data_IF_788186915081
#
_entry.id   IF_788186915081
#
_cell.length_a   1.000
_cell.length_b   1.000
_cell.length_c   1.000
_cell.angle_alpha   90.00
_cell.angle_beta   90.00
_cell.angle_gamma   90.00
#
_symmetry.space_group_name_H-M   'P 1'
#
loop_
_entity.id
_entity.type
_entity.pdbx_description
1 polymer ?
#
# COMPACT_ATOMS: atom_id res chain seq x y z
N UNK A 1 -81.83 -45.54 8.58
CA UNK A 1 -82.22 -46.95 7.52
C UNK A 1 -80.39 -48.17 7.70
N UNK A 2 -80.60 -48.75 8.64
CA UNK A 2 -80.66 -49.95 8.56
C UNK A 2 -79.43 -50.18 8.41
N UNK A 3 -78.24 -51.57 8.76
CA UNK A 3 -78.69 -51.83 9.27
C UNK A 3 -77.44 -52.60 10.36
N UNK A 4 -76.73 -52.94 11.51
CA UNK A 4 -76.00 -53.50 12.01
C UNK A 4 -76.53 -55.16 11.82
N UNK A 5 -75.22 -56.11 12.05
CA UNK A 5 -75.47 -57.12 12.85
C UNK A 5 -74.03 -57.66 13.10
N UNK A 6 -73.86 -57.47 14.78
CA UNK A 6 -73.30 -58.70 15.78
C UNK A 6 -72.24 -59.56 15.52
N UNK A 7 -71.37 -59.87 16.34
CA UNK A 7 -70.62 -60.53 17.36
C UNK A 7 -70.44 -62.33 16.70
N UNK A 8 -69.68 -62.70 17.13
CA UNK A 8 -69.30 -63.92 17.76
C UNK A 8 -68.38 -63.90 18.79
N UNK A 9 -67.67 -64.25 19.97
CA UNK A 9 -66.91 -64.90 20.96
C UNK A 9 -66.34 -66.11 20.28
N UNK A 10 -64.97 -66.17 20.74
CA UNK A 10 -64.71 -67.72 21.07
C UNK A 10 -63.10 -67.45 22.06
N UNK A 11 -63.23 -67.77 22.80
CA UNK A 11 -62.52 -68.35 23.58
C UNK A 11 -61.19 -68.63 23.86
N UNK A 12 -60.61 -68.30 24.82
CA UNK A 12 -58.81 -68.35 25.65
C UNK A 12 -58.39 -69.99 25.42
N UNK A 13 -57.13 -69.44 24.48
CA UNK A 13 -55.86 -70.69 24.90
C UNK A 13 -54.88 -70.10 25.22
N UNK A 14 -54.35 -70.45 26.41
CA UNK A 14 -52.94 -70.16 27.06
C UNK A 14 -51.43 -70.87 26.21
N UNK A 15 -50.50 -69.50 26.15
CA UNK A 15 -49.14 -70.07 25.40
C UNK A 15 -48.44 -69.34 25.91
N UNK A 16 -47.72 -69.81 26.58
CA UNK A 16 -46.10 -69.27 26.98
C UNK A 16 -45.27 -67.74 26.64
N UNK A 17 -44.46 -67.33 27.26
CA UNK A 17 -44.08 -66.31 26.99
C UNK A 17 -42.96 -66.36 26.26
N UNK A 18 -43.00 -66.23 24.86
CA UNK A 18 -41.00 -65.99 24.57
C UNK A 18 -40.68 -64.78 24.59
N UNK A 19 -39.29 -64.40 25.67
CA UNK A 19 -39.13 -62.95 25.75
C UNK A 19 -38.94 -62.70 23.96
N UNK A 20 -39.07 -61.52 23.42
CA UNK A 20 -38.76 -60.51 22.40
C UNK A 20 -37.84 -59.41 22.97
N UNK A 21 -36.81 -59.69 22.36
CA UNK A 21 -35.56 -58.95 22.41
C UNK A 21 -35.67 -57.89 21.42
N UNK A 22 -36.43 -56.54 22.01
CA UNK A 22 -36.40 -55.21 21.65
C UNK A 22 -34.95 -55.00 21.06
N UNK A 23 -34.05 -54.46 20.10
CA UNK A 23 -32.47 -54.30 19.88
C UNK A 23 -33.22 -52.74 19.89
N UNK A 24 -33.19 -51.91 20.69
CA UNK A 24 -33.32 -50.40 20.87
C UNK A 24 -31.99 -50.10 19.86
N UNK A 25 -32.29 -49.56 18.59
CA UNK A 25 -31.48 -48.58 17.76
C UNK A 25 -30.89 -47.37 18.41
N UNK A 26 -30.39 -46.79 19.37
CA UNK A 26 -30.16 -45.56 19.34
C UNK A 26 -29.05 -45.14 18.59
N UNK A 27 -29.53 -44.39 17.73
CA UNK A 27 -29.65 -43.35 16.63
C UNK A 27 -28.98 -42.31 17.27
N UNK A 28 -27.51 -42.20 17.36
CA UNK A 28 -26.88 -41.06 18.03
C UNK A 28 -26.28 -39.94 16.60
N UNK A 29 -27.54 -39.01 17.23
CA UNK A 29 -27.84 -38.04 15.88
C UNK A 29 -26.45 -37.20 16.19
N UNK A 30 -25.11 -37.05 15.48
CA UNK A 30 -24.29 -36.15 15.36
C UNK A 30 -24.64 -34.54 15.45
N UNK A 31 -25.50 -33.96 16.37
CA UNK A 31 -25.21 -32.66 16.31
C UNK A 31 -24.22 -32.09 15.65
N UNK A 32 -24.01 -32.15 14.55
CA UNK A 32 -22.85 -30.85 13.64
C UNK A 32 -23.60 -29.33 14.96
N UNK A 33 -23.05 -29.38 15.86
CA UNK A 33 -22.71 -27.91 16.76
C UNK A 33 -22.20 -26.85 15.33
N UNK A 34 -22.87 -25.92 14.53
CA UNK A 34 -21.80 -25.12 13.78
C UNK A 34 -20.87 -24.90 15.12
N UNK A 35 -19.50 -24.81 14.31
CA UNK A 35 -17.88 -24.08 14.91
C UNK A 35 -18.38 -23.06 14.40
N UNK A 36 -19.06 -22.09 15.22
CA UNK A 36 -18.72 -20.53 15.78
C UNK A 36 -17.04 -20.62 15.07
N UNK A 37 -17.09 -19.83 14.24
CA UNK A 37 -15.10 -19.63 14.52
C UNK A 37 -14.94 -18.45 15.60
N UNK A 38 -14.01 -19.03 16.51
CA UNK A 38 -13.92 -18.27 17.18
C UNK A 38 -13.16 -17.02 16.87
N UNK A 39 -13.96 -15.74 17.52
CA UNK A 39 -13.30 -14.58 17.36
C UNK A 39 -11.48 -14.40 18.13
N UNK A 40 -10.84 -13.62 18.08
CA UNK A 40 -9.48 -13.93 18.10
C UNK A 40 -9.02 -13.44 19.51
N UNK A 41 -8.54 -14.02 20.49
CA UNK A 41 -7.95 -13.34 21.45
C UNK A 41 -7.02 -12.28 21.35
N UNK A 42 -7.61 -11.02 21.11
CA UNK A 42 -7.22 -9.72 20.43
C UNK A 42 -6.09 -9.25 21.75
N UNK A 43 -6.16 -9.36 23.19
CA UNK A 43 -5.07 -8.86 24.02
C UNK A 43 -3.56 -9.70 23.89
N UNK A 44 -3.69 -10.81 23.63
CA UNK A 44 -3.04 -11.73 23.08
C UNK A 44 -2.45 -11.64 21.79
N UNK A 45 -2.88 -11.55 20.95
CA UNK A 45 -2.80 -11.17 19.17
C UNK A 45 -2.50 -10.06 19.00
N UNK A 46 -2.70 -8.72 20.05
CA UNK A 46 -1.80 -7.75 19.71
C UNK A 46 -0.72 -7.14 20.57
N UNK A 47 -0.66 -8.06 21.48
CA UNK A 47 0.73 -8.38 22.36
C UNK A 47 1.90 -8.82 21.45
N UNK A 48 1.80 -9.56 20.50
CA UNK A 48 2.63 -10.56 19.87
C UNK A 48 3.05 -9.70 18.94
N UNK A 49 1.81 -9.35 17.71
CA UNK A 49 2.17 -8.44 16.71
C UNK A 49 2.71 -7.37 17.05
N UNK A 50 2.87 -6.37 18.12
CA UNK A 50 3.46 -5.18 18.94
C UNK A 50 5.24 -5.97 18.70
N UNK A 51 5.23 -6.78 19.54
CA UNK A 51 6.48 -7.79 19.51
C UNK A 51 7.14 -7.70 18.61
N UNK A 52 6.71 -7.97 17.52
CA UNK A 52 6.78 -8.92 16.34
C UNK A 52 7.43 -7.48 15.68
N UNK A 53 6.51 -6.74 15.14
CA UNK A 53 6.68 -5.30 15.05
C UNK A 53 7.91 -4.62 15.08
N UNK A 54 8.50 -4.73 16.74
CA UNK A 54 9.59 -4.28 16.93
C UNK A 54 11.29 -4.98 16.61
N UNK A 55 10.69 -6.36 16.19
CA UNK A 55 11.78 -7.62 16.36
C UNK A 55 12.13 -6.84 14.68
N UNK A 56 11.11 -7.06 13.99
CA UNK A 56 10.93 -6.31 12.06
C UNK A 56 11.71 -5.21 12.16
N UNK A 57 11.29 -4.35 12.99
CA UNK A 57 11.67 -2.84 12.94
C UNK A 57 13.45 -2.99 13.03
N UNK A 58 13.42 -3.59 14.19
CA UNK A 58 15.37 -4.00 14.27
C UNK A 58 16.19 -4.37 12.85
N UNK A 59 15.60 -4.92 11.88
CA UNK A 59 16.13 -5.62 10.89
C UNK A 59 16.11 -4.64 9.65
N UNK A 60 17.55 -4.01 9.31
CA UNK A 60 17.77 -2.77 8.81
C UNK A 60 17.90 -3.44 7.08
N UNK A 61 16.50 -3.63 6.26
CA UNK A 61 16.66 -3.92 5.32
C UNK A 61 16.91 -2.63 4.49
N UNK A 62 18.14 -1.87 4.60
CA UNK A 62 18.05 -0.98 3.94
C UNK A 62 18.26 -0.84 2.18
N UNK A 63 17.90 0.07 1.62
CA UNK A 63 17.82 -0.10 -0.22
C UNK A 63 18.37 0.95 -0.49
N UNK A 64 19.48 1.65 -1.42
CA UNK A 64 20.10 -0.09 -1.73
C UNK A 64 21.32 -0.31 -0.35
N UNK A 65 21.21 -1.78 -0.42
CA UNK A 65 21.35 -2.74 -1.90
C UNK A 65 20.23 -3.39 -1.46
N UNK A 66 18.94 -3.22 -0.21
CA UNK A 66 17.96 -4.18 -0.94
C UNK A 66 17.99 -5.18 -0.29
N UNK A 67 19.00 -5.55 0.96
CA UNK A 67 19.04 -6.62 1.23
C UNK A 67 17.96 -7.42 2.50
N UNK A 68 17.17 -8.44 2.13
CA UNK A 68 16.06 -8.22 2.55
C UNK A 68 15.90 -10.09 3.27
N UNK A 69 17.22 -10.44 3.10
CA UNK A 69 17.20 -12.29 3.46
C UNK A 69 16.80 -12.45 5.22
N UNK A 70 16.98 -11.12 5.79
CA UNK A 70 16.71 -11.50 7.55
C UNK A 70 15.45 -11.47 7.97
N UNK A 71 14.86 -10.02 6.76
CA UNK A 71 13.41 -9.72 7.03
C UNK A 71 12.50 -10.68 6.90
N UNK A 72 12.96 -11.60 5.78
CA UNK A 72 12.34 -12.48 4.49
C UNK A 72 11.77 -13.45 5.47
N UNK A 73 13.14 -14.36 6.35
CA UNK A 73 13.38 -15.02 7.12
C UNK A 73 12.74 -14.97 8.54
N UNK A 74 12.37 -13.46 9.04
CA UNK A 74 11.63 -13.35 10.17
C UNK A 74 10.15 -13.88 10.14
N UNK A 75 9.65 -13.09 8.43
CA UNK A 75 8.35 -13.22 8.53
C UNK A 75 8.24 -14.59 8.19
N UNK A 76 8.87 -15.52 7.05
CA UNK A 76 8.50 -16.67 7.01
C UNK A 76 8.73 -17.40 8.25
N UNK A 77 9.55 -17.61 9.26
CA UNK A 77 9.63 -18.47 10.88
C UNK A 77 8.06 -17.81 10.80
N UNK A 78 7.49 -16.90 11.32
CA UNK A 78 6.37 -16.64 12.06
C UNK A 78 4.97 -16.81 11.54
N UNK A 79 5.21 -17.36 10.02
CA UNK A 79 3.99 -17.84 9.07
C UNK A 79 4.30 -19.18 9.07
N UNK A 80 4.93 -20.50 9.41
CA UNK A 80 5.30 -21.23 9.10
C UNK A 80 5.05 -22.14 10.80
N UNK A 81 5.12 -21.20 11.95
CA UNK A 81 4.54 -21.64 13.07
C UNK A 81 3.26 -21.27 13.21
N UNK A 82 2.26 -20.28 12.43
CA UNK A 82 1.27 -20.64 11.74
C UNK A 82 0.27 -21.28 10.81
N UNK A 83 1.45 -22.34 10.94
CA UNK A 83 1.16 -23.86 9.58
C UNK A 83 0.83 -23.12 8.75
N UNK A 84 1.71 -21.94 7.78
CA UNK A 84 1.66 -21.51 6.48
C UNK A 84 2.70 -22.43 5.70
N UNK A 85 3.06 -22.13 4.81
CA UNK A 85 4.04 -22.86 4.02
C UNK A 85 4.57 -21.75 2.52
N UNK A 86 5.27 -20.94 3.14
CA UNK A 86 6.04 -19.91 2.55
C UNK A 86 6.87 -20.17 1.33
N UNK A 87 7.19 -19.72 0.51
CA UNK A 87 8.12 -19.67 -0.50
C UNK A 87 8.61 -18.49 -0.62
N UNK A 88 10.67 -18.48 -0.39
CA UNK A 88 11.02 -17.35 -0.74
C UNK A 88 11.82 -17.45 -2.55
N UNK A 89 11.85 -16.11 -2.95
CA UNK A 89 12.29 -16.28 -4.06
C UNK A 89 14.01 -15.31 -4.08
N UNK A 90 14.71 -15.31 -4.28
CA UNK A 90 15.68 -14.51 -4.43
C UNK A 90 15.61 -14.07 -5.89
N UNK A 91 15.64 -12.68 -6.02
CA UNK A 91 15.82 -11.84 -7.44
C UNK A 91 16.89 -11.13 -8.09
N UNK A 92 18.23 -11.00 -7.09
CA UNK A 92 19.20 -10.17 -7.17
C UNK A 92 20.70 -11.27 -6.52
N UNK A 93 21.49 -10.71 -6.72
CA UNK A 93 22.55 -11.40 -6.03
C UNK A 93 23.40 -10.99 -4.89
N UNK A 94 22.33 -9.85 -4.23
CA UNK A 94 22.73 -9.18 -2.79
C UNK A 94 21.86 -9.53 -1.50
N UNK A 95 21.60 -10.24 -2.14
CA UNK A 95 19.96 -10.85 -0.96
C UNK A 95 18.85 -10.45 -1.38
N UNK A 96 18.39 -9.91 -2.06
CA UNK A 96 17.39 -9.49 -2.82
C UNK A 96 16.44 -10.55 -2.75
N UNK A 97 15.71 -10.97 -2.11
CA UNK A 97 14.57 -11.68 -1.41
C UNK A 97 13.38 -11.05 -1.40
N UNK A 98 12.39 -11.97 -2.31
CA UNK A 98 10.69 -11.99 -2.28
C UNK A 98 10.10 -12.73 -1.33
N UNK A 99 8.83 -12.66 -0.52
CA UNK A 99 8.09 -14.11 -0.11
C UNK A 99 6.74 -14.24 -0.29
N UNK A 100 5.94 -15.00 -0.99
CA UNK A 100 4.77 -15.18 -1.18
C UNK A 100 4.69 -16.50 -0.34
N UNK A 101 2.68 -16.18 0.17
CA UNK A 101 2.16 -17.31 1.08
C UNK A 101 0.96 -17.58 0.80
N UNK A 102 -0.02 -17.97 0.41
CA UNK A 102 -1.26 -18.16 0.44
C UNK A 102 -2.16 -19.03 1.14
N UNK A 103 -3.33 -17.91 1.68
CA UNK A 103 -4.30 -18.63 2.57
C UNK A 103 -5.65 -19.47 1.28
N UNK A 104 -5.99 -20.67 1.24
CA UNK A 104 -6.72 -21.09 0.45
C UNK A 104 -8.00 -20.77 0.72
N UNK A 105 -9.04 -20.55 0.01
CA UNK A 105 -10.58 -19.71 0.27
C UNK A 105 -11.43 -21.22 -0.11
N UNK A 106 -12.55 -20.64 0.40
CA UNK A 106 -13.67 -21.55 -0.10
C UNK A 106 -14.07 -21.81 -1.18
N UNK A 107 -13.84 -20.73 -2.45
CA UNK A 107 -14.41 -20.88 -4.19
C UNK A 107 -12.73 -20.70 -4.89
N UNK A 108 -12.31 -21.56 -4.80
CA UNK A 108 -10.72 -21.77 -6.00
C UNK A 108 -10.64 -21.39 -7.22
N UNK A 109 -12.32 -20.93 -7.68
CA UNK A 109 -12.43 -20.67 -9.33
C UNK A 109 -12.38 -19.16 -9.19
N UNK A 110 -12.33 -18.85 -7.77
CA UNK A 110 -12.16 -17.24 -8.14
C UNK A 110 -10.56 -16.61 -7.85
N UNK A 111 -10.32 -15.79 -8.67
CA UNK A 111 -8.83 -15.24 -8.60
C UNK A 111 -8.56 -14.51 -7.35
N UNK A 112 -7.49 -14.52 -6.75
CA UNK A 112 -7.15 -13.74 -5.14
C UNK A 112 -7.35 -12.70 -5.06
N UNK A 113 -7.69 -12.34 -3.84
CA UNK A 113 -7.07 -11.20 -3.01
C UNK A 113 -5.25 -11.38 -2.74
N UNK A 114 -4.70 -10.22 -3.71
CA UNK A 114 -3.69 -10.16 -2.70
C UNK A 114 -3.41 -8.93 -1.75
N UNK A 115 -2.47 -9.46 -0.55
CA UNK A 115 -1.88 -8.13 0.18
C UNK A 115 -0.79 -8.10 -0.14
N UNK A 116 -0.40 -7.06 -0.76
CA UNK A 116 0.98 -6.84 -1.28
C UNK A 116 1.77 -5.58 -0.09
N UNK A 117 3.26 -5.91 0.17
CA UNK A 117 3.82 -4.98 1.33
C UNK A 117 5.72 -5.17 0.72
N UNK A 118 6.15 -3.99 1.17
CA UNK A 118 7.88 -4.40 0.96
C UNK A 118 8.19 -4.83 2.49
N UNK A 119 9.75 -5.40 2.19
CA UNK A 119 10.61 -5.79 2.89
C UNK A 119 11.58 -4.48 3.58
N UNK A 120 12.13 -3.34 2.15
CA UNK A 120 12.71 -2.54 2.46
C UNK A 120 12.70 -1.48 3.08
N UNK A 121 13.33 -0.25 3.25
CA UNK A 121 13.14 0.88 3.67
C UNK A 121 14.51 1.46 2.99
N UNK A 122 14.33 3.07 2.56
CA UNK A 122 14.45 3.96 3.00
C UNK A 122 16.00 4.51 3.74
N UNK A 123 17.41 5.06 3.08
CA UNK A 123 18.58 4.76 4.19
C UNK A 123 18.36 5.93 5.11
N UNK A 124 19.21 5.54 5.96
CA UNK A 124 19.30 6.82 7.39
C UNK A 124 20.28 7.37 7.43
N UNK A 125 20.19 8.77 8.00
CA UNK A 125 21.03 9.49 8.60
C UNK A 125 21.45 9.26 10.02
N UNK A 126 21.98 8.36 10.62
CA UNK A 126 21.95 7.66 11.74
C UNK A 126 21.86 9.19 12.60
N UNK A 127 22.89 10.60 12.20
CA UNK A 127 23.27 11.41 13.20
C UNK A 127 22.17 12.37 13.29
N UNK A 128 21.20 12.15 12.15
CA UNK A 128 19.84 13.18 12.27
C UNK A 128 19.11 12.74 13.42
N UNK A 129 19.11 11.22 13.32
CA UNK A 129 17.87 11.02 14.22
C UNK A 129 17.85 10.82 15.74
N UNK A 130 19.14 11.09 16.51
CA UNK A 130 19.02 11.48 17.84
C UNK A 130 18.69 9.98 18.90
N UNK A 131 18.64 9.24 18.18
CA UNK A 131 18.72 7.58 18.37
C UNK A 131 18.93 6.68 17.50
N UNK A 132 19.03 5.50 17.53
CA UNK A 132 19.14 4.43 16.52
C UNK A 132 18.00 4.39 16.30
N UNK A 133 18.26 4.69 14.89
CA UNK A 133 16.81 4.38 14.11
C UNK A 133 16.18 2.96 13.78
N UNK A 134 17.06 1.97 14.08
CA UNK A 134 16.73 0.60 14.35
C UNK A 134 16.44 -0.43 15.37
N UNK A 135 16.02 0.94 16.42
CA UNK A 135 16.12 0.10 17.65
C UNK A 135 14.39 -0.21 18.09
N UNK A 136 13.70 0.37 17.76
CA UNK A 136 11.97 -0.25 17.81
C UNK A 136 11.57 0.28 19.49
N UNK A 137 11.69 1.25 19.64
CA UNK A 137 11.66 1.76 20.81
C UNK A 137 10.13 2.69 20.67
N UNK A 138 9.23 1.94 22.20
CA UNK A 138 8.07 2.66 22.25
C UNK A 138 8.37 3.82 23.03
N UNK A 139 7.60 5.22 22.66
CA UNK A 139 7.41 6.32 23.44
C UNK A 139 6.44 7.13 22.87
N UNK A 140 5.80 7.67 24.41
CA UNK A 140 5.10 8.63 24.23
C UNK A 140 3.56 7.72 23.15
N UNK A 141 3.45 6.57 23.38
CA UNK A 141 2.55 5.77 22.76
C UNK A 141 2.66 5.81 21.35
N UNK A 142 4.18 5.57 20.82
CA UNK A 142 4.56 5.95 19.51
C UNK A 142 6.12 4.43 19.21
N UNK A 143 5.76 3.45 18.37
CA UNK A 143 6.78 2.56 18.15
C UNK A 143 7.71 3.84 17.13
N UNK A 144 8.69 4.10 17.14
CA UNK A 144 9.38 5.07 16.47
C UNK A 144 10.80 3.90 16.26
N UNK A 145 11.00 4.30 14.71
CA UNK A 145 12.25 3.86 13.75
C UNK A 145 11.84 3.69 12.32
N UNK A 146 12.70 3.50 11.28
CA UNK A 146 12.65 3.23 10.24
C UNK A 146 12.44 2.11 9.92
N UNK A 147 10.86 2.44 8.67
CA UNK A 147 10.10 1.77 8.20
C UNK A 147 9.00 0.93 9.36
N UNK A 148 8.59 1.67 10.40
CA UNK A 148 7.38 1.28 11.38
C UNK A 148 6.24 2.32 10.57
N UNK A 149 6.39 3.35 10.09
CA UNK A 149 5.47 3.54 8.98
C UNK A 149 5.21 3.30 7.64
N UNK A 150 6.66 3.15 6.96
CA UNK A 150 6.54 2.68 5.50
C UNK A 150 7.91 1.64 5.42
N UNK A 151 7.46 0.19 5.23
CA UNK A 151 5.74 0.04 5.76
C UNK A 151 5.65 -1.25 6.56
N UNK A 152 6.39 -1.65 7.32
CA UNK A 152 6.57 -2.75 8.68
C UNK A 152 5.38 -3.08 9.02
N UNK A 153 4.95 -1.31 9.58
CA UNK A 153 3.69 -1.69 10.66
C UNK A 153 2.32 -1.95 9.69
N UNK A 154 2.33 -1.78 8.54
CA UNK A 154 1.39 -2.50 7.73
C UNK A 154 1.85 -3.51 7.28
N UNK A 155 2.52 -3.80 6.68
CA UNK A 155 2.88 -5.63 6.74
C UNK A 155 2.64 -6.47 7.77
N UNK A 156 2.81 -6.18 8.98
CA UNK A 156 2.49 -6.85 10.11
C UNK A 156 0.91 -7.03 10.41
N UNK A 157 0.06 -5.99 10.55
CA UNK A 157 -1.20 -5.73 9.98
C UNK A 157 -1.75 -6.64 9.38
N UNK A 158 -1.50 -6.50 7.74
CA UNK A 158 -1.69 -7.78 6.80
C UNK A 158 -1.44 -9.14 6.85
N UNK A 159 0.01 -9.77 7.64
CA UNK A 159 0.30 -10.77 8.01
C UNK A 159 -0.54 -11.43 9.39
N UNK A 160 -0.78 -10.55 10.35
CA UNK A 160 -1.44 -10.88 11.72
C UNK A 160 -2.97 -11.04 11.34
N UNK A 161 -3.60 -10.44 10.98
CA UNK A 161 -4.86 -10.57 9.88
C UNK A 161 -5.52 -12.03 9.69
N UNK A 162 -4.23 -11.78 8.30
CA UNK A 162 -3.87 -13.80 7.96
C UNK A 162 -4.13 -14.61 8.72
N UNK A 163 -3.16 -14.51 9.82
CA UNK A 163 -2.91 -15.25 10.30
C UNK A 163 -4.36 -15.85 10.97
N UNK A 164 -4.63 -14.45 11.66
CA UNK A 164 -5.65 -15.35 12.86
C UNK A 164 -6.78 -15.70 12.15
N UNK A 165 -7.13 -15.42 10.96
CA UNK A 165 -7.91 -16.07 10.17
C UNK A 165 -8.35 -17.73 10.11
N UNK A 166 -6.53 -17.50 9.71
CA UNK A 166 -6.49 -19.75 9.85
C UNK A 166 -6.52 -20.17 11.08
N UNK A 167 -6.38 -19.07 12.20
CA UNK A 167 -6.01 -19.82 13.47
C UNK A 167 -7.89 -19.97 13.89
N UNK A 168 -8.51 -18.88 13.87
CA UNK A 168 -10.00 -18.65 13.67
C UNK A 168 -10.60 -20.07 13.00
N UNK A 169 -10.43 -20.76 12.21
CA UNK A 169 -10.66 -21.63 10.89
C UNK A 169 -11.67 -20.43 9.75
N UNK A 170 -11.61 -19.62 9.79
CA UNK A 170 -12.49 -19.02 8.63
C UNK A 170 -12.20 -19.14 7.28
N UNK A 171 -12.76 -19.82 6.62
CA UNK A 171 -12.72 -19.92 5.31
C UNK A 171 -12.70 -18.69 4.77
N UNK A 172 -11.87 -18.07 3.97
CA UNK A 172 -12.29 -16.36 3.02
C UNK A 172 -13.26 -16.92 1.51
N UNK A 173 -13.62 -16.02 1.48
CA UNK A 173 -14.26 -16.24 0.06
C UNK A 173 -13.57 -16.78 -1.35
N UNK A 174 -12.43 -16.20 -1.49
CA UNK A 174 -11.34 -16.44 -2.51
C UNK A 174 -10.22 -16.66 -1.84
N UNK A 175 -9.26 -17.31 -2.42
CA UNK A 175 -8.16 -17.81 -1.68
C UNK A 175 -7.60 -16.05 -1.68
N UNK A 176 -6.44 -15.74 -0.13
CA UNK A 176 -5.56 -14.71 -0.16
C UNK A 176 -4.62 -14.93 -0.32
N UNK A 177 -3.72 -14.31 -1.14
CA UNK A 177 -1.94 -14.14 -1.21
C UNK A 177 -1.42 -13.19 -0.59
N UNK A 178 -0.04 -13.31 0.63
CA UNK A 178 0.37 -12.50 0.28
C UNK A 178 1.87 -12.32 -0.06
N UNK A 179 2.44 -11.37 -0.72
CA UNK A 179 2.96 -11.56 -1.16
C UNK A 179 4.51 -9.71 -0.37
N UNK A 180 5.29 -9.99 0.00
CA UNK A 180 6.48 -9.47 0.42
C UNK A 180 7.32 -9.13 -0.59
N UNK A 181 7.55 -8.09 -0.80
CA UNK A 181 8.58 -7.50 -1.62
C UNK A 181 10.15 -6.96 -1.42
N UNK A 182 10.93 -6.74 -2.16
CA UNK A 182 12.56 -6.38 -1.50
C UNK A 182 13.26 -5.26 -2.39
N UNK A 183 12.24 -4.38 -3.33
CA UNK A 183 13.11 -3.60 -4.00
C UNK A 183 12.14 -2.51 -4.08
N UNK A 184 10.46 -2.02 -3.66
CA UNK A 184 9.94 -0.68 -3.80
C UNK A 184 10.57 0.88 -3.65
N UNK A 185 11.49 0.84 -2.65
CA UNK A 185 12.39 1.87 -2.14
C UNK A 185 13.12 2.33 -3.30
N UNK A 186 13.11 1.64 -4.65
CA UNK A 186 14.02 1.70 -5.20
C UNK A 186 13.64 1.01 -6.84
N UNK A 187 12.19 1.35 -7.20
CA UNK A 187 11.61 1.60 -8.31
C UNK A 187 10.91 0.23 -9.08
N UNK A 188 11.20 -0.77 -7.42
CA UNK A 188 10.69 -2.66 -7.41
C UNK A 188 10.98 -3.29 -8.59
N UNK A 189 12.49 -3.26 -9.10
CA UNK A 189 12.82 -3.67 -10.36
C UNK A 189 12.88 -5.20 -10.30
N UNK A 190 13.17 -5.69 -8.82
CA UNK A 190 14.21 -6.62 -8.54
C UNK A 190 12.79 -7.13 -7.32
N UNK A 191 11.34 -6.35 -6.68
CA UNK A 191 10.28 -6.94 -6.15
C UNK A 191 9.16 -7.22 -6.64
N UNK A 192 8.34 -6.07 -7.29
CA UNK A 192 6.91 -6.53 -7.67
C UNK A 192 6.90 -6.84 -9.06
N UNK A 193 8.27 -5.86 -9.85
CA UNK A 193 8.33 -6.16 -11.25
C UNK A 193 8.61 -7.68 -12.10
N UNK A 194 9.69 -8.24 -10.92
CA UNK A 194 10.55 -9.72 -11.28
C UNK A 194 9.41 -10.46 -11.24
N UNK A 195 8.53 -10.48 -10.07
CA UNK A 195 7.62 -11.36 -9.28
C UNK A 195 6.45 -11.44 -10.31
N UNK A 196 5.95 -10.23 -10.69
CA UNK A 196 4.99 -9.85 -11.64
C UNK A 196 5.59 -10.82 -13.51
N UNK A 197 6.79 -10.49 -13.53
CA UNK A 197 7.36 -11.30 -15.04
C UNK A 197 7.77 -12.84 -14.97
N UNK A 198 7.81 -13.15 -14.00
CA UNK A 198 8.77 -14.87 -13.46
C UNK A 198 7.57 -15.39 -12.59
N UNK A 199 6.47 -15.28 -11.73
CA UNK A 199 5.81 -15.77 -10.80
C UNK A 199 4.12 -15.21 -10.65
N UNK A 200 3.81 -14.91 -12.12
CA UNK A 200 2.51 -13.98 -12.25
C UNK A 200 1.53 -14.95 -11.85
N UNK A 201 1.74 -16.37 -12.66
CA UNK A 201 0.85 -17.34 -12.08
C UNK A 201 0.40 -17.56 -10.42
N UNK A 202 0.94 -17.46 -9.99
CA UNK A 202 1.15 -17.37 -8.48
C UNK A 202 0.55 -16.32 -7.88
N UNK A 203 0.20 -15.13 -8.10
CA UNK A 203 -0.41 -14.35 -8.02
C UNK A 203 -2.11 -14.00 -8.70
N UNK A 204 -2.02 -14.22 -10.24
CA UNK A 204 -2.78 -13.37 -10.46
C UNK A 204 -3.87 -13.05 -10.08
N UNK A 205 -4.10 -11.93 -9.61
CA UNK A 205 -4.99 -11.60 -8.53
C UNK A 205 -5.97 -10.96 -9.46
N UNK A 206 -7.53 -10.84 -8.12
CA UNK A 206 -8.50 -9.90 -9.02
C UNK A 206 -8.54 -8.55 -8.04
N UNK A 207 -7.65 -8.64 -6.77
CA UNK A 207 -7.61 -7.18 -6.42
C UNK A 207 -6.71 -7.27 -5.81
N UNK A 208 -5.97 -6.27 -5.21
CA UNK A 208 -4.93 -5.43 -4.59
C UNK A 208 -4.90 -4.58 -3.69
N UNK A 209 -4.06 -5.16 -2.18
CA UNK A 209 -3.85 -4.16 -1.01
C UNK A 209 -2.99 -4.17 -0.70
N UNK A 210 -2.34 -2.58 -0.98
CA UNK A 210 -1.02 -2.26 -0.65
C UNK A 210 -1.21 -1.27 -0.01
N UNK A 211 -0.01 -0.51 0.61
CA UNK A 211 0.33 0.95 0.92
C UNK A 211 -0.86 2.16 0.49
N UNK A 212 -0.67 3.05 1.01
CA UNK A 212 -1.38 4.45 0.91
C UNK A 212 -2.75 4.85 1.24
N UNK A 213 -3.17 6.12 1.11
CA UNK A 213 -4.23 6.67 1.53
C UNK A 213 -3.77 5.88 3.38
N UNK A 214 -4.80 6.83 4.61
CA UNK A 214 -4.96 7.00 5.91
C UNK A 214 -6.11 7.21 6.21
N UNK A 215 -6.45 7.25 7.41
CA UNK A 215 -7.44 8.02 8.14
C UNK A 215 -6.66 9.28 9.16
N UNK A 216 -7.29 10.75 8.87
CA UNK A 216 -6.88 11.67 9.69
C UNK A 216 -8.31 12.84 10.06
N UNK A 217 -7.69 13.31 10.76
CA UNK A 217 -9.02 14.25 11.85
C UNK A 217 -8.83 15.97 11.05
N UNK A 218 -7.39 16.33 10.42
CA UNK A 218 -6.34 17.28 9.87
C UNK A 218 -6.19 17.57 8.53
N UNK A 219 -5.76 16.41 7.95
CA UNK A 219 -5.11 16.17 6.53
C UNK A 219 -5.63 16.66 5.79
N UNK A 220 -7.19 16.50 5.74
CA UNK A 220 -8.51 16.19 4.16
C UNK A 220 -9.51 17.66 4.72
N UNK A 221 -9.72 17.79 5.89
CA UNK A 221 -10.73 18.65 6.56
C UNK A 221 -10.73 18.90 7.79
N UNK A 222 -10.62 19.74 8.53
CA UNK A 222 -10.52 19.93 9.91
C UNK A 222 -11.48 19.67 10.63
N UNK A 223 -11.33 19.09 11.73
CA UNK A 223 -12.17 18.46 12.82
C UNK A 223 -13.37 17.11 11.99
N UNK A 224 -13.01 17.14 11.12
CA UNK A 224 -14.00 15.34 10.84
C UNK A 224 -13.14 14.42 10.27
N UNK A 225 -13.16 13.19 11.37
CA UNK A 225 -12.63 11.38 10.72
C UNK A 225 -12.54 11.80 9.36
N UNK A 226 -11.71 11.65 8.21
CA UNK A 226 -11.64 11.14 7.00
C UNK A 226 -10.60 9.83 6.73
N UNK A 227 -10.98 8.96 5.86
CA UNK A 227 -10.38 7.81 5.57
C UNK A 227 -10.21 7.99 4.11
N UNK A 228 -9.04 8.04 3.12
CA UNK A 228 -8.80 8.38 2.19
C UNK A 228 -8.23 6.81 1.90
N UNK A 229 -9.22 5.88 1.37
CA UNK A 229 -8.67 4.57 0.39
C UNK A 229 -7.91 5.51 -0.75
N UNK A 230 -7.03 4.63 -1.14
CA UNK A 230 -5.84 5.18 -2.30
C UNK A 230 -6.10 3.99 -4.10
N UNK A 231 -6.97 4.87 -4.68
CA UNK A 231 -7.32 4.09 -5.87
C UNK A 231 -6.80 4.37 -7.24
N UNK A 232 -5.87 5.06 -7.05
CA UNK A 232 -4.65 5.81 -8.01
C UNK A 232 -3.79 6.64 -7.58
N UNK A 233 -2.74 6.55 -8.23
CA UNK A 233 -1.48 7.57 -7.60
C UNK A 233 -0.82 8.35 -9.08
N UNK A 234 -0.14 9.48 -9.08
CA UNK A 234 0.46 10.31 -9.94
C UNK A 234 1.14 9.48 -10.68
N UNK A 235 1.43 10.29 -11.54
CA UNK A 235 2.45 9.62 -12.75
C UNK A 235 3.65 10.53 -12.14
N UNK A 236 5.18 9.85 -12.30
CA UNK A 236 6.28 10.67 -12.05
C UNK A 236 7.03 10.70 -13.26
N UNK A 237 6.82 11.93 -13.88
CA UNK A 237 7.91 12.62 -15.14
C UNK A 237 9.06 13.32 -14.49
N UNK A 238 10.14 12.73 -14.43
CA UNK A 238 11.44 13.01 -14.48
C UNK A 238 11.98 14.05 -15.40
N UNK A 239 12.00 15.08 -15.83
CA UNK A 239 13.08 16.48 -17.22
C UNK A 239 14.03 16.40 -16.34
N UNK A 240 15.42 16.28 -17.27
CA UNK A 240 16.62 16.99 -17.61
C UNK A 240 16.37 18.03 -18.04
N UNK A 241 16.60 19.32 -17.65
CA UNK A 241 17.14 20.55 -18.56
C UNK A 241 18.53 20.48 -18.83
N UNK A 242 19.01 20.91 -19.81
CA UNK A 242 20.63 20.99 -19.94
C UNK A 242 20.83 21.99 -20.84
N UNK A 243 21.73 22.78 -20.19
CA UNK A 243 21.72 24.35 -20.93
C UNK A 243 23.26 23.94 -21.49
N UNK A 244 23.16 24.96 -22.43
CA UNK A 244 24.98 25.17 -23.50
C UNK A 244 25.42 26.56 -23.55
N UNK A 245 26.49 27.21 -23.53
CA UNK A 245 26.46 28.03 -23.95
C UNK A 245 28.11 28.20 -24.08
N UNK A 246 28.76 29.51 -23.71
CA UNK A 246 29.83 29.78 -23.82
C UNK A 246 30.99 29.95 -23.07
N UNK A 247 32.30 28.65 -22.38
CA UNK A 247 33.04 29.03 -21.53
C UNK A 247 33.86 30.21 -21.49
N UNK A 248 34.32 31.03 -20.41
CA UNK A 248 34.82 31.83 -20.10
C UNK A 248 35.48 32.63 -18.63
N UNK A 249 36.16 33.44 -18.86
CA UNK A 249 37.23 34.11 -17.56
C UNK A 249 35.75 34.92 -17.05
N UNK A 250 35.46 34.78 -16.05
CA UNK A 250 34.64 35.65 -14.96
C UNK A 250 34.33 36.95 -14.95
N UNK A 251 35.76 37.11 -15.04
CA UNK A 251 35.95 38.99 -15.37
C UNK A 251 34.84 39.82 -16.32
N UNK A 252 34.92 38.91 -17.68
CA UNK A 252 34.47 39.30 -18.94
C UNK A 252 32.75 38.64 -19.14
N UNK A 253 32.23 39.19 -18.28
CA UNK A 253 30.89 38.40 -18.93
C UNK A 253 30.39 38.71 -20.36
N UNK A 254 29.76 37.25 -20.34
CA UNK A 254 28.99 37.43 -21.87
C UNK A 254 27.50 36.99 -21.65
N UNK A 255 27.23 37.05 -22.54
CA UNK A 255 25.59 37.06 -22.84
C UNK A 255 25.44 35.40 -22.97
N UNK A 256 25.79 34.25 -23.52
CA UNK A 256 25.73 33.37 -23.54
C UNK A 256 26.54 32.53 -22.54
N UNK A 257 25.88 32.66 -21.14
CA UNK A 257 26.55 32.21 -20.20
C UNK A 257 25.56 31.25 -19.81
N UNK A 258 25.84 29.83 -20.15
CA UNK A 258 25.02 28.47 -19.48
C UNK A 258 24.41 28.73 -18.44
N UNK A 259 25.08 28.91 -17.27
CA UNK A 259 24.35 29.37 -16.09
C UNK A 259 22.39 30.31 -16.19
N UNK A 260 23.14 31.33 -16.77
CA UNK A 260 21.76 32.40 -16.82
C UNK A 260 20.69 31.77 -18.17
N UNK A 261 21.46 31.10 -18.78
CA UNK A 261 20.51 30.61 -20.25
C UNK A 261 19.41 29.49 -18.92
N UNK A 262 19.89 28.42 -18.14
CA UNK A 262 19.51 27.49 -17.80
C UNK A 262 18.48 28.42 -16.68
N UNK A 263 19.07 29.03 -15.60
CA UNK A 263 18.01 30.21 -14.84
C UNK A 263 16.55 30.24 -15.45
N UNK A 264 17.02 31.42 -16.06
CA UNK A 264 15.52 31.75 -17.22
C UNK A 264 14.84 30.09 -18.48
N UNK A 265 15.31 29.19 -18.55
CA UNK A 265 14.88 28.21 -18.95
C UNK A 265 13.80 27.76 -17.51
N UNK A 266 14.20 27.26 -16.42
CA UNK A 266 13.57 27.11 -14.86
C UNK A 266 12.87 27.94 -14.68
N UNK A 267 12.74 29.28 -14.87
CA UNK A 267 11.46 30.02 -14.91
C UNK A 267 10.84 30.03 -15.90
N UNK A 268 10.99 30.20 -16.81
CA UNK A 268 9.66 29.63 -17.91
C UNK A 268 8.90 28.31 -17.42
N UNK A 269 9.79 27.33 -17.32
CA UNK A 269 9.06 26.07 -17.24
C UNK A 269 8.05 25.90 -16.25
N UNK A 270 8.63 26.73 -14.81
CA UNK A 270 8.13 26.07 -13.73
C UNK A 270 6.89 27.57 -13.40
N UNK A 271 6.47 28.44 -14.24
CA UNK A 271 6.01 29.58 -13.67
C UNK A 271 4.64 29.33 -13.98
N UNK A 272 3.53 28.30 -14.56
CA UNK A 272 2.93 27.23 -13.44
C UNK A 272 2.73 25.97 -14.37
N UNK A 273 2.24 25.08 -13.43
CA UNK A 273 1.66 23.69 -14.56
C UNK A 273 0.82 23.82 -15.52
N UNK A 274 0.75 23.00 -16.59
CA UNK A 274 -0.42 23.07 -17.77
C UNK A 274 -2.06 22.83 -17.09
N UNK A 275 -2.85 23.56 -17.61
CA UNK A 275 -4.00 23.69 -16.82
C UNK A 275 -4.70 21.96 -16.89
N UNK A 276 -5.19 21.69 -15.84
CA UNK A 276 -5.47 20.31 -16.18
C UNK A 276 -6.97 20.11 -16.42
N UNK A 277 -7.32 19.13 -16.84
CA UNK A 277 -8.86 18.37 -17.11
C UNK A 277 -9.32 18.32 -15.68
N UNK A 278 -10.74 18.35 -15.27
CA UNK A 278 -11.20 17.61 -13.93
C UNK A 278 -11.02 16.03 -14.07
N UNK A 279 -10.67 15.37 -12.91
CA UNK A 279 -10.32 13.80 -12.41
C UNK A 279 -11.21 13.51 -12.23
N UNK A 280 -12.01 12.57 -12.45
CA UNK A 280 -13.31 12.37 -11.91
C UNK A 280 -12.96 12.02 -9.82
N UNK A 281 -11.72 11.01 -9.73
CA UNK A 281 -11.37 11.07 -8.60
C UNK A 281 -11.39 11.88 -7.68
N UNK A 282 -10.58 13.20 -8.02
CA UNK A 282 -10.63 14.34 -7.67
C UNK A 282 -11.93 15.31 -7.09
N UNK A 283 -13.08 15.03 -8.23
CA UNK A 283 -14.55 15.71 -8.02
C UNK A 283 -14.92 14.80 -6.87
N UNK A 284 -14.65 13.56 -7.15
CA UNK A 284 -15.37 12.61 -5.44
C UNK A 284 -15.04 12.55 -4.46
N UNK A 285 -13.67 12.81 -4.56
CA UNK A 285 -12.57 13.44 -3.46
C UNK A 285 -13.20 14.60 -2.48
N UNK A 286 -13.63 15.63 -3.43
CA UNK A 286 -13.88 16.98 -3.00
C UNK A 286 -15.66 16.76 -2.23
N UNK A 287 -16.74 16.01 -3.04
CA UNK A 287 -18.09 16.08 -2.66
C UNK A 287 -17.64 15.12 -1.55
N UNK A 288 -17.14 14.19 -1.27
CA UNK A 288 -17.13 13.60 0.03
C UNK A 288 -17.05 14.00 1.07
N UNK A 289 -15.91 15.28 1.16
CA UNK A 289 -15.59 16.21 2.35
C UNK A 289 -16.47 17.61 2.26
N UNK A 290 -17.32 17.75 1.20
CA UNK A 290 -18.62 18.80 1.29
C UNK A 290 -17.90 19.70 0.40
N UNK A 291 -16.83 19.90 0.10
CA UNK A 291 -16.11 20.72 -1.20
C UNK A 291 -15.20 21.71 -0.38
N UNK A 292 -14.86 21.29 0.70
CA UNK A 292 -13.62 21.96 0.87
C UNK A 292 -12.63 21.05 1.67
N UNK A 293 -11.41 21.12 1.00
CA UNK A 293 -10.41 20.67 1.15
C UNK A 293 -9.17 21.62 2.10
N UNK A 294 -8.87 21.24 3.37
CA UNK A 294 -8.01 22.07 4.29
C UNK A 294 -6.62 22.30 2.88
N UNK A 295 -5.60 23.24 3.15
CA UNK A 295 -5.03 23.60 2.36
C UNK A 295 -3.56 23.55 3.20
N UNK A 296 -3.04 22.43 2.40
CA UNK A 296 -1.82 21.55 2.87
C UNK A 296 -1.23 20.94 1.30
N UNK A 297 0.55 21.13 1.83
CA UNK A 297 1.42 20.16 0.74
C UNK A 297 0.68 19.41 0.09
N UNK A 298 0.27 18.15 0.92
CA UNK A 298 -0.63 16.93 0.32
C UNK A 298 -1.48 17.03 -0.18
N UNK A 299 -2.39 17.31 0.60
CA UNK A 299 -3.47 17.46 -0.58
C UNK A 299 -3.50 18.56 -1.79
N UNK A 300 -2.84 19.60 -1.88
CA UNK A 300 -2.75 20.56 -3.16
C UNK A 300 -1.59 19.78 -4.06
N UNK A 301 -0.62 18.93 -3.39
CA UNK A 301 0.14 17.88 -4.45
C UNK A 301 -0.95 16.83 -4.97
N UNK A 302 -2.12 16.40 -4.40
CA UNK A 302 -3.13 15.24 -4.64
C UNK A 302 -4.36 15.75 -5.68
N UNK A 303 -4.46 17.13 -5.51
CA UNK A 303 -5.30 18.28 -6.65
C UNK A 303 -5.28 17.93 -7.80
N UNK A 304 -3.43 18.51 -7.97
CA UNK A 304 -2.50 19.20 -9.17
C UNK A 304 -1.57 18.35 -10.02
N UNK A 305 -1.34 18.94 -11.07
CA UNK A 305 -0.09 18.56 -11.24
C UNK A 305 0.79 19.39 -10.80
N UNK A 306 1.99 18.67 -10.18
CA UNK A 306 3.24 19.20 -9.33
C UNK A 306 4.19 19.12 -9.96
N UNK A 307 5.41 20.06 -9.88
CA UNK A 307 6.62 20.59 -10.51
C UNK A 307 7.67 20.96 -9.25
N UNK A 308 8.64 20.01 -9.20
CA UNK A 308 9.21 20.27 -8.39
C UNK A 308 10.93 20.55 -8.70
N UNK A 309 11.90 21.60 -8.50
CA UNK A 309 13.31 21.43 -8.92
C UNK A 309 13.90 20.72 -7.73
N UNK A 310 14.57 19.52 -8.12
CA UNK A 310 14.89 18.91 -7.35
C UNK A 310 17.06 19.07 -7.57
N UNK A 311 17.19 19.04 -8.36
CA UNK A 311 18.74 19.63 -8.97
C UNK A 311 19.15 20.90 -9.84
N UNK A 312 20.41 21.28 -9.01
CA UNK A 312 20.89 22.37 -10.16
C UNK A 312 22.73 21.91 -9.66
N UNK A 313 22.88 21.32 -10.94
CA UNK A 313 24.54 21.65 -11.07
C UNK A 313 25.07 22.46 -12.39
N UNK A 314 25.94 23.07 -12.07
CA UNK A 314 27.31 23.64 -12.82
C UNK A 314 28.33 23.94 -11.82
N UNK A 315 29.48 24.56 -12.82
CA UNK A 315 30.58 25.11 -12.78
C UNK A 315 31.77 24.09 -13.47
N UNK A 316 33.17 24.23 -13.32
CA UNK A 316 34.33 23.99 -13.55
C UNK A 316 35.17 23.73 -12.78
N UNK A 317 35.69 22.32 -12.44
CA UNK A 317 36.40 21.56 -11.51
C UNK A 317 36.12 20.92 -10.07
N UNK A 318 36.92 20.83 -9.30
CA UNK A 318 36.84 19.94 -8.03
C UNK A 318 37.92 20.51 -6.77
N UNK A 319 38.10 21.35 -6.33
CA UNK A 319 37.17 22.51 -5.89
C UNK A 319 36.23 22.92 -7.45
N UNK A 320 35.04 23.73 -7.48
CA UNK A 320 34.69 24.47 -8.40
C UNK A 320 35.28 25.59 -8.75
N UNK A 321 35.48 26.10 -9.46
CA UNK A 321 36.34 27.30 -9.72
C UNK A 321 35.79 28.67 -9.73
N UNK A 322 35.30 29.74 -8.88
CA UNK A 322 34.44 31.06 -8.65
C UNK A 322 34.63 31.69 -10.02
N UNK A 323 35.74 31.59 -10.75
CA UNK A 323 35.91 32.89 -11.79
C UNK A 323 36.05 32.10 -13.04
N UNK A 324 35.21 31.15 -13.28
CA UNK A 324 35.39 30.27 -14.52
C UNK A 324 33.94 30.38 -14.73
N UNK A 325 33.34 30.32 -16.19
CA UNK A 325 31.96 30.39 -16.74
C UNK A 325 31.82 29.27 -17.44
N UNK A 326 30.89 28.10 -17.08
CA UNK A 326 30.61 27.11 -17.06
C UNK A 326 30.48 27.13 -19.07
N UNK A 327 30.54 26.08 -19.96
CA UNK A 327 29.89 25.89 -20.96
C UNK A 327 28.87 25.31 -20.58
N UNK A 328 28.26 24.47 -19.74
CA UNK A 328 27.14 23.85 -19.54
C UNK A 328 26.51 23.81 -17.82
N UNK A 329 25.11 23.32 -18.34
CA UNK A 329 24.44 23.82 -16.91
C UNK A 329 22.76 22.71 -16.97
N UNK A 330 23.15 22.25 -15.81
CA UNK A 330 21.70 20.94 -15.75
C UNK A 330 21.52 21.42 -14.16
N UNK A 331 19.66 20.87 -15.08
CA UNK A 331 18.56 21.21 -13.97
C UNK A 331 18.12 19.78 -13.83
N UNK A 332 17.41 19.32 -12.45
CA UNK A 332 16.25 18.28 -12.89
C UNK A 332 14.83 18.75 -12.35
N UNK A 333 14.02 18.46 -12.88
CA UNK A 333 12.38 18.94 -12.34
C UNK A 333 11.43 17.42 -12.11
N UNK A 334 10.82 17.41 -10.82
CA UNK A 334 10.75 15.94 -10.59
C UNK A 334 8.73 16.86 -11.04
N UNK A 335 8.44 16.32 -12.06
CA UNK A 335 6.79 16.74 -12.41
C UNK A 335 6.03 15.25 -11.58
N UNK A 336 4.70 15.16 -11.31
CA UNK A 336 3.91 14.51 -11.21
C UNK A 336 2.49 14.71 -11.72
N UNK A 337 1.99 13.88 -12.48
CA UNK A 337 0.52 14.72 -13.64
C UNK A 337 -0.42 13.65 -12.91
N UNK A 338 -0.94 13.97 -12.28
CA UNK A 338 -2.44 13.40 -12.36
C UNK A 338 -2.80 12.49 -13.42
N UNK A 339 -3.93 11.24 -13.29
CA UNK A 339 -4.31 10.07 -13.96
C UNK A 339 -4.81 11.03 -15.52
N UNK A 340 -4.59 10.20 -16.56
CA UNK A 340 -5.31 10.83 -17.96
C UNK A 340 -4.60 11.89 -18.45
N UNK A 341 -3.23 12.56 -17.79
CA UNK A 341 -2.76 13.70 -18.18
C UNK A 341 -1.72 12.98 -18.95
N UNK A 342 -1.43 13.54 -20.50
CA UNK A 342 -0.55 12.69 -21.85
C UNK A 342 0.84 13.65 -21.43
N UNK A 343 1.71 12.96 -21.24
CA UNK A 343 3.34 13.16 -20.35
C UNK A 343 3.72 13.79 -21.51
N UNK A 344 3.31 13.74 -22.86
CA UNK A 344 4.35 13.93 -24.05
C UNK A 344 3.62 15.15 -24.30
N UNK A 345 2.45 15.69 -24.25
CA UNK A 345 1.65 16.70 -24.30
C UNK A 345 2.48 17.69 -23.13
N UNK A 346 2.07 17.22 -21.74
CA UNK A 346 3.01 17.88 -20.99
C UNK A 346 4.35 18.18 -21.47
N UNK A 347 5.36 17.22 -21.45
CA UNK A 347 6.71 18.05 -21.96
C UNK A 347 6.69 18.61 -23.09
N UNK A 348 5.91 18.85 -23.77
CA UNK A 348 5.75 19.47 -25.44
C UNK A 348 5.60 20.92 -24.87
N UNK A 349 4.46 21.03 -23.76
CA UNK A 349 4.33 22.34 -23.86
C UNK A 349 5.51 23.28 -22.42
N UNK A 350 6.17 22.48 -21.59
CA UNK A 350 7.13 22.80 -21.18
C UNK A 350 7.96 23.51 -22.45
N UNK A 351 8.71 22.27 -22.92
CA UNK A 351 9.52 22.91 -24.50
C UNK A 351 9.47 24.41 -24.94
N UNK A 352 8.00 24.43 -25.87
CA UNK A 352 7.90 25.42 -25.71
C UNK A 352 7.16 26.77 -25.01
N UNK A 353 7.25 26.65 -23.49
CA UNK A 353 7.54 27.71 -22.87
C UNK A 353 8.88 28.67 -22.57
N UNK A 354 9.72 27.59 -22.93
CA UNK A 354 11.28 27.56 -22.60
C UNK A 354 11.65 28.31 -23.85
N UNK A 355 11.60 27.88 -25.02
CA UNK A 355 11.25 28.16 -26.35
C UNK A 355 13.24 28.72 -26.64
N UNK A 356 13.83 28.16 -26.04
CA UNK A 356 15.18 28.53 -25.90
C UNK A 356 16.02 27.37 -26.63
N UNK A 357 16.78 27.16 -28.13
CA UNK A 357 17.68 26.55 -28.83
C UNK A 357 18.95 25.75 -28.06
N UNK A 358 19.00 26.20 -27.09
CA UNK A 358 20.48 26.19 -26.21
C UNK A 358 20.07 25.16 -25.26
N UNK A 359 18.95 25.01 -24.85
CA UNK A 359 18.43 24.26 -23.90
C UNK A 359 17.70 23.30 -24.75
N UNK A 360 17.80 21.60 -24.13
CA UNK A 360 17.38 20.49 -23.93
C UNK A 360 16.56 19.95 -23.01
N UNK A 361 15.90 19.28 -23.47
CA UNK A 361 14.47 19.17 -22.07
C UNK A 361 14.41 17.17 -22.41
N UNK A 362 15.38 16.35 -21.60
CA UNK A 362 15.27 14.96 -21.89
C UNK A 362 14.41 14.22 -20.82
N UNK A 363 13.89 13.26 -20.42
CA UNK A 363 12.96 12.41 -19.70
C UNK A 363 14.21 11.67 -19.39
N UNK A 364 13.99 11.54 -17.96
CA UNK A 364 15.26 10.61 -17.39
C UNK A 364 14.41 9.18 -16.81
N UNK A 365 12.91 9.20 -17.16
CA UNK A 365 12.11 7.83 -16.91
C UNK A 365 10.99 7.81 -17.26
N UNK A 366 10.37 6.58 -17.77
CA UNK A 366 8.91 6.74 -18.64
C UNK A 366 7.55 7.18 -17.62
N UNK A 367 7.07 7.89 -17.98
CA UNK A 367 5.88 7.69 -17.03
C UNK A 367 5.03 6.80 -17.23
N UNK A 368 4.50 6.62 -15.55
CA UNK A 368 3.36 5.22 -15.96
C UNK A 368 2.16 5.79 -15.90
N UNK A 369 1.07 5.78 -16.84
CA UNK A 369 -0.25 6.02 -16.12
C UNK A 369 -1.11 4.61 -15.89
N UNK A 370 -1.08 4.54 -14.62
CA UNK A 370 -2.08 3.09 -14.57
C UNK A 370 -3.64 3.42 -14.44
N UNK A 371 -3.70 4.90 -14.61
CA UNK A 371 -5.30 4.77 -14.05
C UNK A 371 -5.58 4.45 -12.99
N UNK A 372 -7.45 4.79 -12.76
CA UNK A 372 -7.68 5.03 -11.62
C UNK A 372 -8.66 3.19 -11.11
N UNK A 373 -8.66 2.65 -9.87
CA UNK A 373 -9.66 1.32 -9.69
C UNK A 373 -10.92 2.17 -9.45
N UNK A 374 -11.89 1.14 -9.47
CA UNK A 374 -13.27 1.89 -9.04
C UNK A 374 -13.33 2.01 -7.99
N UNK A 375 -13.85 2.61 -6.90
CA UNK A 375 -14.63 2.39 -5.77
C UNK A 375 -15.95 2.10 -5.66
N UNK A 376 -16.38 1.48 -6.40
CA UNK A 376 -17.47 0.58 -6.63
C UNK A 376 -17.45 -0.92 -6.55
N UNK A 377 -16.36 -1.62 -6.28
CA UNK A 377 -16.25 -2.67 -5.89
C UNK A 377 -16.62 -3.08 -4.56
N UNK A 378 -16.83 -4.72 -4.24
CA UNK A 378 -17.31 -5.34 -3.98
C UNK A 378 -16.35 -5.47 -2.02
N UNK A 379 -14.80 -4.93 -2.92
CA UNK A 379 -13.63 -5.11 -1.69
C UNK A 379 -13.64 -3.88 -1.12
N UNK A 380 -14.08 -2.36 -2.20
CA UNK A 380 -14.18 -1.49 -1.53
C UNK A 380 -14.84 -0.76 -0.66
N UNK A 381 -16.45 -1.77 -0.71
CA UNK A 381 -17.28 -1.84 0.09
C UNK A 381 -17.11 -2.61 1.85
N UNK A 382 -16.63 -3.63 1.62
CA UNK A 382 -15.52 -4.27 2.83
C UNK A 382 -14.95 -3.06 3.34
N UNK A 383 -13.55 -2.94 2.95
CA UNK A 383 -13.10 -1.81 3.51
C UNK A 383 -13.45 -0.66 4.11
N UNK A 384 -14.43 0.10 3.56
CA UNK A 384 -15.02 0.85 4.08
C UNK A 384 -16.69 0.54 5.44
N UNK A 385 -16.74 -0.94 5.25
CA UNK A 385 -17.88 -1.19 6.15
C UNK A 385 -16.97 -1.45 6.69
N UNK A 386 -15.39 -2.08 7.44
CA UNK A 386 -14.80 -2.26 8.62
C UNK A 386 -14.37 -1.13 9.22
N UNK A 387 -13.98 0.13 8.23
CA UNK A 387 -13.52 1.13 8.41
C UNK A 387 -14.93 2.02 9.57
N UNK A 388 -16.01 1.89 9.17
CA UNK A 388 -17.01 2.33 9.73
C UNK A 388 -17.85 1.32 10.77
N UNK A 389 -17.38 -0.05 11.40
CA UNK A 389 -17.25 -0.57 12.33
C UNK A 389 -16.57 0.10 13.35
N UNK A 390 -15.15 0.32 13.15
CA UNK A 390 -14.43 0.91 14.56
C UNK A 390 -14.28 2.62 14.35
N UNK A 391 -15.24 3.05 13.16
CA UNK A 391 -15.08 4.69 13.37
C UNK A 391 -16.60 5.04 12.53
N UNK A 392 -17.80 4.84 13.46
CA UNK A 392 -19.29 5.23 12.81
C UNK A 392 -19.29 6.18 12.20
N UNK A 393 -18.91 7.71 12.89
CA UNK A 393 -18.40 9.18 12.21
C UNK A 393 -18.18 8.97 11.42
N UNK A 394 -16.96 8.35 10.84
CA UNK A 394 -16.01 8.54 10.04
C UNK A 394 -16.33 8.80 8.58
N UNK A 395 -15.42 9.94 7.38
CA UNK A 395 -16.08 9.68 5.93
C UNK A 395 -14.98 8.64 5.23
N UNK A 396 -15.06 8.27 4.42
CA UNK A 396 -14.57 7.01 3.69
C UNK A 396 -14.70 7.77 2.28
N UNK A 397 -13.72 7.81 1.58
CA UNK A 397 -13.35 8.15 0.33
C UNK A 397 -12.71 7.50 -0.46
N UNK A 398 -12.91 7.88 -2.01
CA UNK A 398 -11.65 6.83 -2.71
C UNK A 398 -10.47 8.79 -2.76
N UNK A 399 -8.87 8.10 -3.20
CA UNK A 399 -8.24 9.31 -3.22
C UNK A 399 -7.26 8.95 -4.32
N UNK A 400 -6.27 9.99 -4.13
CA UNK A 400 -5.08 9.69 -4.93
C UNK A 400 -3.70 10.37 -4.25
N UNK A 401 -2.97 9.17 -4.58
CA UNK A 401 -1.75 9.30 -3.66
C UNK A 401 -0.49 10.72 -4.57
N UNK A 402 0.38 11.14 -4.39
CA UNK A 402 0.85 12.31 -4.69
C UNK A 402 2.05 11.34 -5.65
N UNK A 403 2.10 10.61 -4.62
CA UNK A 403 3.54 9.81 -4.98
C UNK A 403 3.47 7.84 -5.63
N UNK A 404 4.18 7.35 -5.96
CA UNK A 404 4.39 5.61 -6.50
C UNK A 404 4.44 4.92 -5.43
N UNK A 405 3.88 3.20 -5.53
CA UNK A 405 3.79 2.28 -5.10
C UNK A 405 3.93 1.20 -6.01
N UNK A 406 3.89 0.01 -5.54
CA UNK A 406 4.06 -1.19 -6.12
C UNK A 406 3.06 -1.59 -7.26
N UNK A 407 1.60 -1.28 -6.39
CA UNK A 407 0.68 -2.11 -7.11
C UNK A 407 0.60 -0.81 -8.29
N UNK A 408 1.32 -0.10 -8.90
CA UNK A 408 0.93 0.36 -10.16
C UNK A 408 1.25 -0.84 -11.24
N UNK A 409 1.92 -1.89 -11.37
CA UNK A 409 2.48 -2.89 -11.81
C UNK A 409 1.75 -3.78 -12.29
N UNK A 410 0.21 -3.73 -11.47
CA UNK A 410 -1.03 -4.54 -11.06
C UNK A 410 -1.81 -3.75 -11.89
N UNK A 411 -2.33 -2.86 -11.46
CA UNK A 411 -3.24 -1.53 -12.16
C UNK A 411 -3.00 -1.55 -13.13
N UNK A 412 -1.79 -1.27 -14.08
CA UNK A 412 -1.60 -1.07 -15.43
C UNK A 412 -2.21 -2.29 -16.33
N UNK A 413 -2.28 -3.44 -15.50
CA UNK A 413 -2.56 -4.47 -16.53
C UNK A 413 -4.43 -4.70 -15.89
N UNK A 414 -5.10 -3.76 -15.64
CA UNK A 414 -6.62 -3.61 -15.38
C UNK A 414 -6.98 -4.32 -14.21
N UNK A 415 -6.11 -4.63 -12.95
CA UNK A 415 -6.19 -5.29 -11.80
C UNK A 415 -6.67 -3.95 -10.87
N UNK A 416 -7.99 -4.03 -9.98
CA UNK A 416 -8.37 -3.06 -9.28
C UNK A 416 -7.39 -3.00 -7.93
N UNK A 417 -6.45 -2.04 -7.57
CA UNK A 417 -5.43 -1.77 -6.42
C UNK A 417 -6.08 -0.43 -5.72
N UNK A 418 -5.78 -0.96 -4.89
CA UNK A 418 -5.93 0.00 -3.49
C UNK A 418 -5.34 -0.19 -2.34
N UNK A 419 -4.77 1.48 -2.29
CA UNK A 419 -3.75 1.76 -0.69
C UNK A 419 -4.64 1.96 0.54
N UNK A 420 -4.01 1.09 0.96
CA UNK A 420 -5.15 0.80 2.64
C UNK A 420 -4.40 0.72 3.86
N UNK A 421 -4.50 1.60 4.61
CA UNK A 421 -3.51 1.96 5.77
C UNK A 421 -4.65 2.15 6.56
N UNK A 422 -4.96 1.49 7.51
CA UNK A 422 -6.18 1.81 8.40
C UNK A 422 -6.19 2.12 9.19
N UNK A 423 -4.77 3.17 9.31
CA UNK A 423 -4.84 3.88 10.96
C UNK A 423 -4.99 5.00 11.03
N UNK A 424 -5.72 6.19 11.68
CA UNK A 424 -5.57 7.40 12.28
C UNK A 424 -4.50 8.08 12.91
N UNK A 425 -3.89 8.78 11.20
CA UNK A 425 -2.32 9.88 11.80
C UNK A 425 -2.82 10.69 11.55
N UNK A 426 -2.08 11.83 12.43
CA UNK A 426 -2.13 13.12 12.34
C UNK A 426 -1.10 14.00 11.26
N UNK A 427 -0.93 15.00 11.30
CA UNK A 427 0.04 15.17 10.23
C UNK A 427 1.14 15.84 10.45
N UNK A 428 1.61 15.43 11.75
CA UNK A 428 2.73 15.47 12.18
C UNK A 428 3.32 14.28 12.03
N UNK A 429 2.67 12.77 12.65
CA UNK A 429 3.05 11.70 11.85
C UNK A 429 3.12 11.20 10.70
N UNK A 430 2.30 11.66 9.89
CA UNK A 430 2.30 11.70 7.93
C UNK A 430 3.64 12.34 7.56
N UNK A 431 3.99 12.96 8.26
CA UNK A 431 5.21 13.93 7.87
C UNK A 431 6.36 13.27 8.31
N UNK A 432 6.28 12.36 8.42
CA UNK A 432 7.34 11.32 9.69
C UNK A 432 8.16 10.54 8.70
N UNK A 433 7.17 10.20 7.58
CA UNK A 433 7.78 8.91 6.43
C UNK A 433 8.69 9.69 5.84
N UNK A 434 10.02 8.82 5.55
CA UNK A 434 11.45 9.16 5.00
C UNK A 434 12.22 9.98 5.96
N UNK A 435 11.56 10.70 6.91
CA UNK A 435 12.02 11.80 7.57
C UNK A 435 12.92 10.66 8.75
N UNK A 436 14.04 11.37 9.68
CA UNK A 436 14.86 10.76 10.93
C UNK A 436 13.80 10.82 12.31
N UNK A 437 12.15 10.87 12.05
CA UNK A 437 11.54 10.98 13.25
C UNK A 437 10.00 10.06 12.81
N UNK A 438 10.28 9.22 12.46
CA UNK A 438 9.55 8.11 11.68
C UNK A 438 9.06 7.17 12.50
N UNK A 439 7.33 7.23 13.17
CA UNK A 439 7.12 6.11 13.55
C UNK A 439 5.66 6.28 13.66
N UNK A 440 4.94 5.33 14.34
CA UNK A 440 3.44 4.78 13.83
C UNK A 440 2.67 4.78 15.62
N UNK A 441 1.50 5.46 16.06
CA UNK A 441 0.85 5.43 16.86
C UNK A 441 0.75 3.68 17.07
N UNK A 442 0.98 2.84 18.48
CA UNK A 442 0.76 1.85 19.30
C UNK A 442 -0.87 1.34 18.76
N UNK A 443 -1.27 2.32 19.61
CA UNK A 443 -3.18 1.90 19.35
C UNK A 443 -3.79 2.10 17.85
N UNK A 444 -2.76 2.51 16.84
CA UNK A 444 -3.88 2.78 15.71
C UNK A 444 -3.40 1.63 15.06
N UNK A 445 -2.10 1.16 15.06
CA UNK A 445 -1.44 0.13 14.76
C UNK A 445 -2.27 -1.08 14.83
N UNK A 446 -2.48 -1.27 16.63
CA UNK A 446 -3.15 -2.53 16.97
C UNK A 446 -4.57 -2.50 16.35
N UNK A 447 -5.14 -1.00 16.31
CA UNK A 447 -6.73 -1.06 15.67
C UNK A 447 -6.30 -1.43 14.07
N UNK A 448 -5.29 -1.62 13.38
CA UNK A 448 -5.34 -1.72 11.61
C UNK A 448 -5.55 -3.34 11.78
N UNK A 449 -5.01 -4.00 12.59
CA UNK A 449 -5.06 -5.15 12.45
C UNK A 449 -6.50 -5.74 12.15
N UNK A 450 -7.32 -5.21 13.25
CA UNK A 450 -8.56 -5.50 13.39
C UNK A 450 -9.25 -5.37 12.32
N UNK A 451 -9.10 -4.25 11.79
CA UNK A 451 -9.68 -3.85 10.32
C UNK A 451 -9.36 -4.88 9.69
N UNK A 452 -7.88 -5.15 9.24
CA UNK A 452 -7.65 -5.96 8.04
C UNK A 452 -8.59 -7.62 8.47
N UNK A 453 -8.94 -7.64 9.40
CA UNK A 453 -9.28 -9.36 10.03
C UNK A 453 -10.77 -8.94 9.34
N UNK A 454 -11.26 -7.54 9.54
CA UNK A 454 -12.91 -7.37 9.20
C UNK A 454 -12.86 -7.84 7.81
N UNK A 455 -12.01 -7.03 6.91
CA UNK A 455 -12.01 -6.61 5.49
C UNK A 455 -11.38 -8.29 5.27
N UNK A 456 -10.59 -9.24 5.71
CA UNK A 456 -10.40 -10.77 4.80
C UNK A 456 -11.38 -11.50 5.11
N UNK A 457 -12.20 -11.28 6.32
CA UNK A 457 -13.24 -12.55 6.49
C UNK A 457 -15.10 -11.94 5.61
N UNK A 458 -14.76 -11.34 4.92
CA UNK A 458 -16.13 -10.27 4.33
C UNK A 458 -16.25 -10.91 3.20
N UNK A 459 -17.45 -10.94 2.90
CA UNK A 459 -17.30 -11.60 1.11
C UNK A 459 -17.50 -10.25 0.17
N UNK A 460 -16.31 -10.56 -0.81
CA UNK A 460 -15.91 -8.95 -1.78
C UNK A 460 -15.97 -10.17 -2.93
#
# INVERSE_FOLDING_TARGET
MRNIPRRRRHECRRGTPRACATTAIVTMGLFCCPLWAAEPDWPVVEKHALELLQKYVRIASVNPPANTVEAAALIKGELEAAGFTPKLYSSGPDGQTNLIVRLPGRDRSKKPLLLLNHFDVVPVDAKAWGMDPFAAIIKDGQIWGRGALDMKGLAVEQMTALIELKRAGIVPPRDIVMLSTCDEESNGKLGIQWMVNNHFDELDPAYVLDEGGAGSRELFTPGKLVFGIAVGQKQSLWLRLSAKGTAGHGSQPIADNANTILMDAIRKAMNAPPATKPVPVVEEMKRAVGGTFANNKFVNATLDNTMSLTTLQSGVGSPVKVNVIPSTAEATIDCRLLPGVNADEFQSDIKARINDPRVTVERLSEPVDAGVSSSETPLFAAMRTALLKEHPTAVVMPMLVPYGTDEVRLRIRGIPSYGFMPMVLDTATIATMHSDQERIPVVEFLRGIRIYFDVLRSDY
#
